data_IF_658866612333
#
_entry.id   IF_658866612333
#
_cell.length_a   1.000
_cell.length_b   1.000
_cell.length_c   1.000
_cell.angle_alpha   90.00
_cell.angle_beta   90.00
_cell.angle_gamma   90.00
#
_symmetry.space_group_name_H-M   'P 1'
#
loop_
_entity.id
_entity.type
_entity.pdbx_description
1 polymer ?
#
# COMPACT_ATOMS: atom_id res chain seq x y z
N UNK A 1 20.63 14.96 -19.08
CA UNK A 1 20.84 15.33 -20.20
C UNK A 1 19.92 13.21 -21.09
N UNK A 2 18.90 13.36 -20.55
CA UNK A 2 18.06 11.73 -21.04
C UNK A 2 17.10 12.33 -21.28
N UNK A 3 16.52 11.46 -22.71
CA UNK A 3 15.71 11.98 -23.67
C UNK A 3 14.37 12.05 -23.44
N UNK A 4 13.67 13.46 -23.00
CA UNK A 4 13.41 14.31 -22.64
C UNK A 4 11.88 14.89 -23.79
N UNK A 5 11.15 14.20 -24.78
CA UNK A 5 10.30 15.27 -25.46
C UNK A 5 10.42 16.58 -24.87
N UNK A 6 11.03 17.60 -25.53
CA UNK A 6 10.69 19.11 -25.65
C UNK A 6 9.14 19.59 -25.43
N UNK A 7 8.38 19.05 -26.17
CA UNK A 7 6.65 18.95 -26.56
C UNK A 7 6.37 17.37 -26.33
N UNK A 8 4.85 17.60 -26.03
CA UNK A 8 4.25 16.53 -25.70
C UNK A 8 3.05 16.65 -26.31
N UNK A 9 2.43 16.11 -27.08
CA UNK A 9 1.41 16.34 -27.67
C UNK A 9 -0.01 15.90 -27.17
N UNK A 10 -1.64 16.80 -27.00
CA UNK A 10 -2.41 17.02 -26.69
C UNK A 10 -3.62 15.54 -26.82
N UNK A 11 -4.16 14.55 -26.33
CA UNK A 11 -4.97 13.91 -26.99
C UNK A 11 -6.60 14.38 -26.91
N UNK A 12 -7.41 14.01 -27.55
CA UNK A 12 -8.84 14.01 -27.21
C UNK A 12 -9.30 12.40 -26.61
N UNK A 13 -10.74 12.86 -26.35
CA UNK A 13 -11.15 11.77 -26.15
C UNK A 13 -11.63 10.34 -26.70
N UNK A 14 -11.26 10.62 -27.89
CA UNK A 14 -10.95 9.52 -28.99
C UNK A 14 -9.81 9.09 -29.34
N UNK A 15 -8.93 9.29 -28.78
CA UNK A 15 -7.29 9.19 -28.68
C UNK A 15 -6.87 9.49 -30.30
N UNK A 16 -7.14 10.58 -30.40
CA UNK A 16 -6.54 11.40 -31.73
C UNK A 16 -5.76 13.05 -30.90
N UNK A 17 -4.65 12.75 -31.83
CA UNK A 17 -3.80 14.17 -31.69
C UNK A 17 -4.72 15.45 -31.92
N UNK A 18 -4.90 16.32 -31.01
CA UNK A 18 -5.76 17.51 -31.17
C UNK A 18 -4.77 18.33 -32.05
N UNK A 19 -3.66 18.47 -32.20
CA UNK A 19 -2.42 19.53 -32.48
C UNK A 19 -2.44 20.26 -31.68
N UNK A 20 -2.82 20.19 -30.57
CA UNK A 20 -2.33 21.28 -29.55
C UNK A 20 -0.58 20.34 -28.72
N UNK A 21 0.46 21.44 -28.46
CA UNK A 21 1.27 20.60 -28.11
C UNK A 21 1.74 21.02 -26.56
N UNK A 22 2.34 20.67 -25.21
CA UNK A 22 2.67 21.26 -24.16
C UNK A 22 3.84 21.27 -23.98
N UNK A 23 4.78 22.12 -23.43
CA UNK A 23 6.15 22.18 -22.50
C UNK A 23 6.56 20.98 -21.92
N UNK A 24 6.94 20.26 -21.92
CA UNK A 24 7.08 19.22 -20.92
C UNK A 24 7.80 19.96 -19.66
N UNK A 25 6.59 19.55 -18.52
CA UNK A 25 7.60 20.38 -17.50
C UNK A 25 8.71 19.75 -16.53
N UNK A 26 9.85 20.71 -16.42
CA UNK A 26 11.02 20.34 -15.78
C UNK A 26 10.99 19.21 -14.66
N UNK A 27 10.09 19.02 -14.01
CA UNK A 27 9.89 17.94 -13.11
C UNK A 27 10.46 16.43 -14.01
N UNK A 28 10.12 16.39 -15.12
CA UNK A 28 10.61 14.68 -15.87
C UNK A 28 11.76 14.75 -16.05
N UNK A 29 12.86 15.85 -15.91
CA UNK A 29 13.82 15.80 -16.26
C UNK A 29 15.11 15.88 -14.68
N UNK A 30 14.09 15.44 -13.98
CA UNK A 30 15.11 15.49 -12.60
C UNK A 30 15.26 14.12 -12.31
N UNK A 31 16.75 14.32 -11.34
CA UNK A 31 17.68 12.82 -10.70
C UNK A 31 16.76 11.87 -10.17
N UNK A 32 16.46 10.32 -11.20
CA UNK A 32 15.69 9.31 -10.24
C UNK A 32 16.92 8.81 -9.52
N UNK A 33 16.18 9.22 -8.23
CA UNK A 33 16.79 8.16 -7.05
C UNK A 33 15.95 7.54 -6.62
N UNK A 34 15.99 5.78 -6.79
CA UNK A 34 14.95 4.84 -6.24
C UNK A 34 15.49 4.69 -4.79
N UNK A 35 16.66 4.73 -4.24
CA UNK A 35 17.01 4.52 -2.55
C UNK A 35 16.05 5.42 -2.25
N UNK A 36 15.76 7.12 -1.75
CA UNK A 36 15.33 8.13 -1.68
C UNK A 36 13.79 7.44 -1.34
N UNK A 37 13.49 7.46 -3.02
CA UNK A 37 11.97 6.50 -3.05
C UNK A 37 11.58 5.43 -2.61
N UNK A 38 12.26 4.58 -2.41
CA UNK A 38 12.30 3.15 -1.28
C UNK A 38 12.25 3.76 0.21
N UNK A 39 13.26 4.48 0.70
CA UNK A 39 13.33 4.86 2.07
C UNK A 39 12.22 5.81 2.49
N UNK A 40 11.32 6.66 1.50
CA UNK A 40 10.04 7.83 1.84
C UNK A 40 9.04 6.66 2.21
N UNK A 41 9.30 5.81 0.91
CA UNK A 41 7.73 5.44 0.91
C UNK A 41 7.65 3.92 1.99
N UNK A 42 8.94 3.37 2.50
CA UNK A 42 8.89 2.50 3.76
C UNK A 42 8.54 3.10 5.28
N UNK A 43 9.20 4.50 5.17
CA UNK A 43 8.74 5.42 6.27
C UNK A 43 7.46 5.78 6.13
N UNK A 44 7.12 6.27 5.00
CA UNK A 44 5.45 6.91 5.34
C UNK A 44 4.59 4.87 5.02
N UNK A 45 4.60 4.52 4.35
CA UNK A 45 3.72 3.19 4.97
C UNK A 45 3.45 2.94 6.00
N UNK A 46 4.27 3.04 7.12
CA UNK A 46 4.55 2.94 8.47
C UNK A 46 3.56 3.61 9.61
N UNK A 47 3.21 5.10 8.67
CA UNK A 47 2.39 5.85 9.24
C UNK A 47 1.09 5.42 9.43
N UNK A 48 0.65 4.67 8.22
CA UNK A 48 -0.59 4.11 8.31
C UNK A 48 -1.27 2.89 9.36
N UNK A 49 -0.30 2.43 10.04
CA UNK A 49 -0.60 1.40 10.87
C UNK A 49 -1.12 2.03 12.07
N UNK A 50 -2.11 0.88 12.32
CA UNK A 50 -2.67 0.83 13.58
C UNK A 50 -2.39 0.21 15.24
N UNK A 51 -2.58 0.45 16.00
CA UNK A 51 -1.49 0.41 17.00
C UNK A 51 -2.25 -1.17 17.68
N UNK A 52 -1.88 -2.26 17.74
CA UNK A 52 -1.90 -3.20 18.23
C UNK A 52 -1.21 -3.70 19.69
N UNK A 53 -2.00 -4.21 20.94
CA UNK A 53 -1.35 -4.67 22.11
C UNK A 53 -1.98 -5.87 22.55
N UNK A 54 -1.30 -6.84 23.33
CA UNK A 54 -1.83 -7.52 24.33
C UNK A 54 -2.03 -6.76 25.22
N UNK A 55 -3.76 -7.60 26.27
CA UNK A 55 -3.94 -7.18 27.25
C UNK A 55 -2.79 -7.21 28.52
N UNK A 56 -2.88 -5.78 28.81
CA UNK A 56 -1.72 -6.05 30.39
C UNK A 56 -1.98 -7.54 30.95
N UNK A 57 -2.79 -7.49 31.58
CA UNK A 57 -3.35 -8.58 32.91
C UNK A 57 -3.36 -9.68 32.26
N UNK A 58 -2.90 -10.11 30.78
CA UNK A 58 -3.23 -11.24 29.96
C UNK A 58 -2.07 -12.44 30.91
N UNK A 59 -2.37 -13.72 31.69
CA UNK A 59 -2.06 -14.51 31.79
C UNK A 59 -1.45 -14.47 33.29
N UNK A 60 -1.95 -13.16 33.88
CA UNK A 60 -1.81 -12.48 35.50
C UNK A 60 -2.90 -12.44 35.98
N UNK A 61 -4.01 -12.97 35.76
CA UNK A 61 -5.44 -12.60 36.72
C UNK A 61 -5.09 -14.15 37.38
N UNK A 62 -4.64 -15.27 37.33
CA UNK A 62 -4.45 -16.38 38.63
C UNK A 62 -3.54 -16.02 39.27
N UNK A 63 -4.19 -16.27 40.86
CA UNK A 63 -3.19 -16.53 42.49
C UNK A 63 -2.61 -17.96 41.89
N UNK A 64 -1.08 -17.54 41.79
CA UNK A 64 -0.06 -18.95 42.00
C UNK A 64 1.06 -18.39 42.86
N UNK A 65 1.90 -19.43 43.46
CA UNK A 65 2.88 -19.50 43.91
C UNK A 65 3.77 -20.33 43.73
N UNK A 66 5.42 -20.11 44.02
CA UNK A 66 6.11 -21.41 43.88
C UNK A 66 6.31 -22.35 44.77
N UNK A 67 6.28 -23.27 44.66
CA UNK A 67 6.62 -24.78 45.53
C UNK A 67 7.40 -24.93 46.61
N UNK A 68 8.67 -24.19 46.02
CA UNK A 68 9.89 -24.33 46.19
C UNK A 68 10.72 -25.25 45.61
N UNK A 69 11.59 -25.74 46.18
CA UNK A 69 12.58 -26.76 45.84
C UNK A 69 12.12 -28.23 46.40
N UNK A 70 11.95 -28.10 47.59
CA UNK A 70 11.07 -29.28 48.27
C UNK A 70 10.33 -30.57 48.03
N UNK A 71 9.56 -30.33 46.81
CA UNK A 71 8.72 -31.20 45.81
C UNK A 71 9.72 -31.46 44.93
N UNK A 72 8.92 -32.66 43.99
CA UNK A 72 9.46 -33.28 42.76
C UNK A 72 9.57 -32.89 41.84
N UNK A 73 8.99 -31.52 41.76
CA UNK A 73 8.83 -30.55 40.49
C UNK A 73 9.26 -29.43 40.42
N UNK A 74 8.90 -28.91 38.88
CA UNK A 74 10.15 -27.75 38.56
C UNK A 74 9.30 -26.50 39.83
N UNK A 75 10.41 -25.02 40.25
CA UNK A 75 10.31 -24.49 40.63
C UNK A 75 9.54 -23.07 40.17
N UNK A 76 8.54 -23.19 38.98
CA UNK A 76 7.95 -22.08 38.02
C UNK A 76 6.40 -21.58 39.58
N UNK A 77 6.01 -20.81 39.08
CA UNK A 77 4.80 -20.82 39.93
C UNK A 77 3.35 -21.27 39.49
N UNK A 78 2.62 -22.30 40.58
CA UNK A 78 1.92 -22.96 40.40
C UNK A 78 0.34 -22.37 40.82
N UNK A 79 -0.93 -22.48 40.05
CA UNK A 79 -2.40 -21.76 40.68
C UNK A 79 -2.79 -22.83 41.88
N UNK A 80 -2.99 -22.04 43.16
CA UNK A 80 -3.21 -22.59 44.44
C UNK A 80 -5.00 -23.27 44.00
N UNK A 81 -5.04 -24.15 45.43
CA UNK A 81 -6.44 -24.60 45.30
C UNK A 81 -6.51 -26.16 45.02
N UNK A 82 -7.70 -26.66 45.16
CA UNK A 82 -7.83 -27.87 44.65
C UNK A 82 -9.25 -28.49 44.03
N UNK A 83 -9.55 -29.49 43.40
CA UNK A 83 -10.89 -30.17 43.03
C UNK A 83 -10.74 -29.35 41.38
N UNK A 84 -10.42 -28.76 40.92
CA UNK A 84 -10.12 -28.40 39.51
C UNK A 84 -9.18 -28.53 39.02
N UNK A 85 -8.61 -29.32 37.29
CA UNK A 85 -7.73 -30.22 36.64
C UNK A 85 -6.82 -28.81 36.46
N UNK A 86 -7.11 -27.41 36.66
CA UNK A 86 -6.50 -26.09 37.01
C UNK A 86 -5.54 -25.96 38.50
N UNK A 87 -5.38 -26.60 39.14
CA UNK A 87 -5.45 -26.40 40.65
C UNK A 87 -3.98 -27.02 40.37
N UNK A 88 -2.66 -26.73 40.59
CA UNK A 88 -1.46 -27.74 40.92
C UNK A 88 -0.41 -27.18 39.54
N UNK A 89 -1.24 -26.48 38.35
CA UNK A 89 -0.68 -26.10 37.13
C UNK A 89 0.39 -24.62 37.05
N UNK A 90 1.25 -24.83 35.97
CA UNK A 90 1.95 -23.54 36.04
C UNK A 90 1.60 -22.31 35.19
N UNK A 91 1.73 -21.46 35.98
CA UNK A 91 1.46 -19.73 35.94
C UNK A 91 2.68 -18.99 35.64
N UNK A 92 2.28 -17.66 35.09
CA UNK A 92 3.05 -16.72 34.97
C UNK A 92 3.61 -16.74 33.43
N UNK A 93 4.63 -17.63 33.67
CA UNK A 93 6.06 -17.97 32.83
C UNK A 93 5.32 -18.19 31.20
N UNK A 94 6.23 -17.44 30.18
CA UNK A 94 6.14 -17.67 29.08
C UNK A 94 5.99 -18.89 28.29
N UNK A 95 6.93 -19.98 29.11
CA UNK A 95 6.97 -21.36 29.05
C UNK A 95 5.70 -22.19 29.32
N UNK A 96 4.89 -21.06 30.03
CA UNK A 96 3.73 -22.51 31.14
C UNK A 96 2.43 -21.89 29.81
N UNK A 97 1.62 -22.72 29.64
CA UNK A 97 0.43 -22.84 28.75
C UNK A 97 -0.64 -21.67 29.71
N UNK A 98 -0.94 -20.99 28.99
CA UNK A 98 -2.45 -20.06 29.54
C UNK A 98 -1.54 -18.82 30.42
N UNK A 99 0.07 -18.77 30.23
CA UNK A 99 1.11 -18.07 30.56
C UNK A 99 1.25 -16.64 30.05
N UNK A 100 1.91 -15.57 30.88
CA UNK A 100 2.36 -14.19 30.23
C UNK A 100 3.24 -14.12 29.20
N UNK A 101 3.09 -13.90 28.04
CA UNK A 101 4.23 -14.20 26.84
C UNK A 101 5.24 -12.99 27.76
N UNK A 102 6.51 -13.65 27.03
CA UNK A 102 7.91 -12.65 27.36
C UNK A 102 7.59 -11.34 26.33
N UNK A 103 7.84 -10.18 26.69
CA UNK A 103 8.36 -8.75 25.77
C UNK A 103 7.00 -8.47 26.25
N UNK A 104 5.54 -8.24 26.37
CA UNK A 104 4.18 -8.39 25.96
C UNK A 104 4.26 -6.73 24.78
N UNK A 105 3.50 -6.83 23.05
CA UNK A 105 3.36 -5.78 23.23
C UNK A 105 2.75 -5.01 23.67
N UNK A 106 3.35 -3.59 23.51
CA UNK A 106 2.28 -2.28 24.17
C UNK A 106 1.72 -1.42 23.49
N UNK A 107 1.28 -0.59 23.68
CA UNK A 107 0.72 0.60 22.61
C UNK A 107 1.43 1.17 22.20
N UNK A 108 2.28 1.85 23.16
CA UNK A 108 3.37 2.97 22.94
C UNK A 108 4.41 2.69 21.85
N UNK A 109 4.35 1.68 21.31
CA UNK A 109 5.62 1.17 20.43
C UNK A 109 5.83 2.29 19.55
N UNK A 110 6.65 2.33 18.69
CA UNK A 110 6.85 3.86 18.14
C UNK A 110 6.77 3.36 16.80
N UNK A 111 5.19 3.61 16.30
CA UNK A 111 4.60 3.25 14.80
C UNK A 111 4.79 4.01 13.80
N UNK A 112 5.21 5.30 14.26
CA UNK A 112 5.01 6.72 13.22
C UNK A 112 6.17 7.10 13.43
N UNK A 113 6.69 7.54 11.76
CA UNK A 113 8.00 8.16 11.48
C UNK A 113 8.20 9.62 10.90
N UNK A 114 8.52 10.71 11.10
CA UNK A 114 8.83 11.67 11.06
C UNK A 114 9.85 11.60 9.31
N UNK A 115 9.67 12.36 8.69
CA UNK A 115 10.19 12.37 7.27
C UNK A 115 10.93 14.26 6.95
N UNK A 116 11.69 14.29 6.60
CA UNK A 116 11.98 15.95 6.22
C UNK A 116 11.05 16.19 4.67
N UNK A 117 10.76 16.92 4.71
CA UNK A 117 9.78 17.58 3.65
C UNK A 117 10.88 17.72 3.03
N UNK A 118 11.62 18.15 2.55
CA UNK A 118 12.45 17.78 0.97
C UNK A 118 12.71 16.65 0.71
N UNK A 119 12.66 15.73 1.40
CA UNK A 119 12.69 14.26 1.20
C UNK A 119 11.94 13.82 0.11
N UNK A 120 10.54 13.84 1.43
CA UNK A 120 9.39 13.77 0.79
C UNK A 120 9.43 14.26 -0.63
N UNK A 121 9.13 15.40 -0.79
CA UNK A 121 9.44 16.62 -2.38
C UNK A 121 10.54 15.68 -3.27
N UNK A 122 11.65 15.28 -2.99
CA UNK A 122 12.45 14.70 -3.84
C UNK A 122 11.97 13.66 -4.43
N UNK A 123 11.15 12.71 -3.25
CA UNK A 123 10.84 11.15 -3.59
C UNK A 123 9.60 11.25 -4.72
N UNK A 124 8.68 12.14 -4.61
CA UNK A 124 7.75 12.68 -5.78
C UNK A 124 7.93 13.29 -6.96
N UNK A 125 9.37 14.13 -6.70
CA UNK A 125 9.75 14.46 -8.17
C UNK A 125 10.94 13.36 -8.41
N UNK A 126 11.57 12.68 -8.05
CA UNK A 126 11.77 11.17 -8.69
C UNK A 126 10.65 10.41 -9.30
N UNK A 127 9.62 10.07 -8.76
CA UNK A 127 8.52 9.32 -9.14
C UNK A 127 7.88 9.60 -10.46
N UNK A 128 7.48 11.32 -10.48
CA UNK A 128 7.57 11.32 -11.61
C UNK A 128 8.19 11.71 -12.80
N UNK A 129 9.56 11.98 -12.50
CA UNK A 129 10.10 11.90 -13.81
C UNK A 129 10.50 9.96 -13.83
N UNK A 130 10.13 9.09 -13.74
CA UNK A 130 10.00 8.07 -13.46
C UNK A 130 8.80 7.79 -14.72
N UNK A 131 7.68 7.99 -14.21
CA UNK A 131 6.78 7.40 -14.84
C UNK A 131 6.77 8.13 -16.18
N UNK A 132 7.45 9.41 -16.82
CA UNK A 132 7.83 9.74 -17.97
C UNK A 132 8.68 8.74 -19.21
N UNK A 133 9.61 7.85 -18.36
CA UNK A 133 10.39 6.98 -19.36
C UNK A 133 9.38 5.71 -19.46
N UNK A 134 9.22 5.32 -20.51
CA UNK A 134 8.63 3.88 -21.06
C UNK A 134 9.05 3.29 -20.50
N UNK A 135 10.74 2.95 -20.37
CA UNK A 135 11.52 1.40 -19.64
C UNK A 135 11.36 1.19 -18.73
N UNK A 136 10.98 2.19 -17.86
CA UNK A 136 10.98 2.21 -16.25
C UNK A 136 9.28 1.77 -15.89
N UNK A 137 8.60 2.12 -16.98
CA UNK A 137 6.81 1.83 -16.52
C UNK A 137 6.15 0.40 -17.25
N UNK A 138 7.08 0.17 -18.20
CA UNK A 138 7.24 -1.21 -18.76
C UNK A 138 7.68 -2.51 -17.98
N UNK A 139 9.11 -1.95 -17.03
CA UNK A 139 9.56 -2.96 -16.06
C UNK A 139 8.79 -2.89 -15.29
N UNK A 140 7.59 -1.73 -14.81
CA UNK A 140 6.95 -2.36 -13.57
C UNK A 140 5.65 -3.39 -13.50
N UNK A 141 5.85 -3.58 -15.06
CA UNK A 141 4.69 -4.18 -15.11
C UNK A 141 3.36 -3.67 -16.18
N UNK A 142 3.66 -2.51 -16.34
CA UNK A 142 2.44 -1.75 -17.04
C UNK A 142 2.25 -2.54 -18.36
N UNK A 143 1.17 -2.46 -18.77
CA UNK A 143 1.00 -2.81 -20.31
C UNK A 143 0.68 -1.14 -21.53
N UNK A 144 1.92 -1.10 -22.16
CA UNK A 144 1.90 0.35 -22.55
C UNK A 144 2.06 0.52 -24.08
N UNK A 145 1.89 -1.30 -24.86
CA UNK A 145 2.61 -1.19 -26.32
C UNK A 145 1.63 -0.25 -26.97
N UNK A 146 0.28 -0.15 -27.05
CA UNK A 146 -0.62 0.74 -27.44
C UNK A 146 -0.88 2.00 -27.40
N UNK A 147 0.37 2.74 -25.90
CA UNK A 147 -0.27 4.12 -25.48
C UNK A 147 0.60 4.79 -26.69
N UNK A 148 0.29 5.96 -27.35
CA UNK A 148 0.66 6.46 -28.42
C UNK A 148 1.60 7.52 -27.82
N UNK A 149 2.27 8.08 -26.55
CA UNK A 149 2.89 8.80 -25.84
C UNK A 149 3.03 8.44 -24.64
N UNK A 150 4.29 8.43 -23.68
CA UNK A 150 4.28 8.61 -22.37
C UNK A 150 5.26 10.08 -22.06
N UNK A 151 5.00 10.90 -21.48
CA UNK A 151 3.74 10.60 -20.74
C UNK A 151 2.68 11.66 -21.45
N UNK A 152 1.17 10.37 -21.07
CA UNK A 152 0.09 10.92 -21.75
C UNK A 152 -0.86 12.15 -21.27
N UNK A 153 -1.00 12.98 -22.30
CA UNK A 153 -1.82 13.83 -21.76
C UNK A 153 -2.79 14.00 -22.45
N UNK A 154 -4.16 14.31 -21.70
CA UNK A 154 -5.52 14.45 -22.55
C UNK A 154 -6.16 15.66 -22.42
N UNK A 155 -7.02 16.56 -23.34
CA UNK A 155 -7.92 17.41 -23.25
C UNK A 155 -8.66 18.04 -21.65
N UNK A 156 -8.44 18.37 -21.16
CA UNK A 156 -9.69 18.57 -20.32
C UNK A 156 -11.15 18.43 -20.02
N UNK A 157 -11.65 18.12 -21.56
CA UNK A 157 -12.67 17.19 -21.37
C UNK A 157 -12.99 16.54 -20.78
N UNK A 158 -12.53 15.58 -20.25
CA UNK A 158 -12.24 14.37 -19.42
C UNK A 158 -13.11 14.57 -18.01
N UNK A 159 -12.23 15.66 -17.39
CA UNK A 159 -12.45 16.56 -16.26
C UNK A 159 -14.26 15.99 -16.05
N UNK A 160 -14.60 16.49 -17.40
CA UNK A 160 -16.19 16.58 -16.77
C UNK A 160 -16.95 15.36 -17.16
N UNK A 161 -16.55 14.08 -17.38
CA UNK A 161 -16.75 13.05 -17.01
C UNK A 161 -17.83 12.16 -16.66
N UNK A 162 -19.24 12.42 -16.40
CA UNK A 162 -19.62 11.68 -15.24
C UNK A 162 -20.31 10.42 -15.06
N UNK A 163 -19.88 9.57 -15.96
CA UNK A 163 -20.17 7.85 -16.18
C UNK A 163 -19.37 7.34 -16.62
N UNK A 164 -19.50 6.34 -15.85
CA UNK A 164 -18.40 5.07 -16.09
C UNK A 164 -18.00 4.25 -17.19
N UNK A 165 -19.24 4.33 -18.25
CA UNK A 165 -19.23 4.16 -19.09
C UNK A 165 -18.67 4.65 -20.37
N UNK A 166 -18.36 6.04 -20.33
CA UNK A 166 -17.99 6.78 -20.79
C UNK A 166 -16.46 7.16 -20.66
N UNK A 167 -15.33 7.00 -19.40
CA UNK A 167 -14.61 6.86 -18.94
C UNK A 167 -14.22 5.37 -19.48
N UNK A 168 -14.62 4.39 -19.77
CA UNK A 168 -13.98 3.16 -20.63
C UNK A 168 -14.00 3.56 -21.86
N UNK A 169 -14.64 4.12 -22.42
CA UNK A 169 -14.69 4.26 -24.09
C UNK A 169 -13.36 4.99 -24.25
N UNK A 170 -13.25 6.00 -23.28
CA UNK A 170 -11.86 6.82 -23.28
C UNK A 170 -11.17 6.52 -23.16
N UNK A 171 -10.67 5.02 -22.20
CA UNK A 171 -9.55 4.20 -21.82
C UNK A 171 -9.02 3.49 -23.16
N UNK A 172 -10.47 3.21 -23.27
CA UNK A 172 -10.08 2.15 -25.24
C UNK A 172 -9.33 2.71 -25.74
N UNK A 173 -10.05 3.78 -26.46
CA UNK A 173 -9.62 4.65 -27.41
C UNK A 173 -7.97 5.29 -27.34
N UNK A 174 -7.70 5.39 -25.68
CA UNK A 174 -5.96 6.05 -25.36
C UNK A 174 -4.96 4.83 -25.86
N UNK A 175 -5.37 3.91 -25.59
CA UNK A 175 -4.77 2.34 -25.72
C UNK A 175 -4.08 2.15 -24.53
N UNK A 176 -4.89 2.72 -23.26
CA UNK A 176 -4.62 1.95 -21.73
C UNK A 176 -5.87 0.58 -21.62
N UNK A 177 -6.63 0.16 -22.16
CA UNK A 177 -7.17 -0.66 -21.39
C UNK A 177 -6.72 -2.25 -21.45
N UNK A 178 -5.72 -2.32 -21.82
CA UNK A 178 -4.95 -3.95 -21.83
C UNK A 178 -4.45 -3.90 -20.29
N UNK A 179 -3.83 -2.42 -20.28
CA UNK A 179 -3.22 -2.30 -18.72
C UNK A 179 -4.60 -3.09 -17.58
N UNK A 180 -5.78 -2.75 -18.05
CA UNK A 180 -6.91 -2.90 -16.94
C UNK A 180 -7.30 -4.22 -17.20
N UNK A 181 -7.43 -4.43 -18.20
CA UNK A 181 -7.97 -6.11 -18.43
C UNK A 181 -6.84 -7.41 -17.87
N UNK A 182 -5.40 -6.39 -17.60
CA UNK A 182 -4.60 -7.22 -16.81
C UNK A 182 -4.97 -7.52 -15.12
N UNK A 183 -5.27 -6.00 -14.45
CA UNK A 183 -5.93 -6.05 -13.30
C UNK A 183 -7.29 -6.89 -12.90
N UNK A 184 -7.89 -6.84 -14.08
CA UNK A 184 -8.97 -7.67 -13.87
C UNK A 184 -8.57 -9.55 -14.00
N UNK A 185 -7.39 -9.50 -14.71
CA UNK A 185 -7.14 -11.26 -14.41
C UNK A 185 -6.40 -11.45 -12.95
N UNK A 186 -5.46 -10.40 -12.31
CA UNK A 186 -5.07 -10.52 -11.61
C UNK A 186 -5.76 -10.72 -10.36
N UNK A 187 -6.82 -10.79 -10.34
CA UNK A 187 -7.82 -10.57 -9.41
C UNK A 187 -7.92 -11.74 -8.36
N UNK A 188 -7.21 -12.31 -7.22
CA UNK A 188 -7.49 -13.52 -6.29
C UNK A 188 -7.07 -13.46 -4.90
N UNK A 189 -7.66 -14.52 -4.56
CA UNK A 189 -7.35 -14.37 -3.25
C UNK A 189 -6.27 -14.51 -2.15
N UNK A 190 -6.31 -13.67 -1.40
CA UNK A 190 -5.00 -13.25 -0.30
C UNK A 190 -4.76 -14.83 0.19
N UNK A 191 -3.57 -15.55 0.16
CA UNK A 191 -3.17 -16.43 1.23
C UNK A 191 -2.92 -16.19 2.30
N UNK A 192 -2.90 -17.31 3.03
CA UNK A 192 -2.67 -17.07 4.93
C UNK A 192 -4.21 -16.16 5.13
N UNK A 193 -3.79 -15.83 6.51
CA UNK A 193 -4.48 -15.40 7.68
C UNK A 193 -5.35 -13.99 7.36
N UNK A 194 -5.10 -13.41 6.12
CA UNK A 194 -5.61 -12.41 5.62
C UNK A 194 -7.13 -12.24 5.60
N UNK A 195 -7.34 -13.29 4.98
CA UNK A 195 -8.86 -13.27 4.85
C UNK A 195 -9.84 -13.13 5.99
N UNK A 196 -9.26 -13.48 6.68
CA UNK A 196 -9.99 -12.66 8.25
C UNK A 196 -9.84 -11.80 9.11
N UNK A 197 -8.57 -10.76 8.19
CA UNK A 197 -8.55 -9.22 9.11
C UNK A 197 -9.04 -8.71 7.52
N UNK A 198 -10.11 -9.01 7.10
CA UNK A 198 -10.48 -7.93 5.82
C UNK A 198 -9.92 -7.42 4.59
N UNK A 199 -9.24 -8.37 4.37
CA UNK A 199 -8.22 -8.29 3.14
C UNK A 199 -7.86 -9.46 2.23
N UNK A 200 -9.37 -9.93 2.19
CA UNK A 200 -9.56 -11.04 1.24
C UNK A 200 -9.27 -11.17 -0.35
N UNK A 201 -9.49 -10.28 -0.89
CA UNK A 201 -8.63 -10.28 -2.23
C UNK A 201 -7.29 -8.84 -2.49
N UNK A 202 -6.59 -9.92 -3.52
CA UNK A 202 -5.34 -8.98 -4.17
C UNK A 202 -5.30 -9.01 -5.45
N UNK A 203 -5.20 -7.89 -5.89
CA UNK A 203 -5.40 -7.23 -7.51
C UNK A 203 -3.59 -5.73 -7.70
N UNK A 204 -3.42 -6.54 -9.37
CA UNK A 204 -2.20 -5.35 -9.06
C UNK A 204 -3.11 -3.80 -9.32
N UNK A 205 -2.14 -2.78 -10.16
CA UNK A 205 -2.43 -1.21 -9.93
C UNK A 205 -2.41 -1.55 -10.96
N UNK A 206 -3.89 -1.00 -11.49
CA UNK A 206 -3.98 0.32 -12.66
C UNK A 206 -3.04 1.41 -13.13
N UNK A 207 -3.54 1.95 -14.29
CA UNK A 207 -2.97 3.82 -14.41
C UNK A 207 -3.82 4.52 -13.49
N UNK A 208 -3.51 5.52 -13.48
CA UNK A 208 -3.43 6.48 -12.08
C UNK A 208 -3.71 7.82 -13.41
N UNK A 209 -5.17 8.39 -13.23
CA UNK A 209 -5.68 9.27 -13.71
C UNK A 209 -5.14 10.84 -13.16
N UNK A 210 -4.67 11.55 -13.35
CA UNK A 210 -3.95 12.77 -12.23
C UNK A 210 -4.88 14.02 -13.08
N UNK A 211 -5.42 15.19 -12.74
CA UNK A 211 -6.63 15.59 -13.04
C UNK A 211 -6.49 17.41 -12.09
N UNK A 212 -6.51 18.12 -12.53
CA UNK A 212 -6.71 19.45 -11.53
C UNK A 212 -7.86 20.09 -11.23
N UNK A 213 -9.14 19.45 -11.84
CA UNK A 213 -10.69 20.01 -11.44
C UNK A 213 -11.17 18.40 -10.81
N UNK A 214 -12.30 18.55 -10.19
CA UNK A 214 -12.94 17.09 -9.98
C UNK A 214 -14.83 17.69 -10.35
N UNK A 215 -14.95 17.92 -11.64
CA UNK A 215 -16.16 17.91 -12.30
C UNK A 215 -17.36 16.62 -12.36
N UNK A 216 -16.55 15.41 -12.00
CA UNK A 216 -17.02 14.09 -12.14
C UNK A 216 -16.08 13.34 -12.36
N UNK A 217 -14.83 13.38 -12.76
CA UNK A 217 -13.86 12.38 -13.40
C UNK A 217 -14.06 11.64 -12.48
N UNK A 218 -13.61 11.77 -11.09
CA UNK A 218 -13.31 10.95 -9.52
C UNK A 218 -14.44 10.07 -9.63
N UNK A 219 -15.88 10.41 -9.71
CA UNK A 219 -17.01 9.18 -9.56
C UNK A 219 -16.97 8.41 -11.04
N UNK A 220 -16.78 9.12 -11.92
CA UNK A 220 -16.67 8.08 -13.34
C UNK A 220 -15.94 6.74 -13.14
N UNK A 221 -14.52 7.69 -12.85
CA UNK A 221 -13.87 6.41 -12.64
C UNK A 221 -13.06 5.59 -11.48
N UNK A 222 -13.92 5.59 -10.27
CA UNK A 222 -13.72 4.86 -9.44
C UNK A 222 -14.41 3.59 -8.91
N UNK A 223 -15.05 3.28 -9.84
CA UNK A 223 -15.36 2.37 -10.30
C UNK A 223 -14.83 0.95 -10.97
N UNK A 224 -13.91 1.33 -12.00
CA UNK A 224 -12.89 0.54 -12.43
C UNK A 224 -12.24 0.37 -11.40
N UNK A 225 -11.88 -0.68 -11.57
CA UNK A 225 -10.83 -1.87 -10.26
C UNK A 225 -9.45 -1.39 -10.57
#
# INVERSE_FOLDING_TARGET
MAASRPLVSVYDEKGQSTGHSVVLPAVFRAPIRTDIVNFVHDQMRRNKRQAHAVSDKAGEQTSAESWGTGRAVARIPRVRGGGTHRSGQGAFGNMCRGGRMYAPLKVWRKWHRKINLKQRRYAIVSAIAASGIPSLVLARGHSIETVPEIPLILSDKIQDLKKTKDAVAVLRKIGAWSDILKVYASKHTRAGKGKMRNRRTVMKRGPVIIYDKDNGVKKACRNIP
#
